data_IF_781091747671
#
_entry.id   IF_781091747671
#
_cell.length_a   1.000
_cell.length_b   1.000
_cell.length_c   1.000
_cell.angle_alpha   90.00
_cell.angle_beta   90.00
_cell.angle_gamma   90.00
#
_symmetry.space_group_name_H-M   'P 1'
#
loop_
_entity.id
_entity.type
_entity.pdbx_description
1 polymer ?
#
# COMPACT_ATOMS: atom_id res chain seq x y z
N UNK A 1 -26.15 14.69 -16.92
CA UNK A 1 -24.96 13.87 -16.58
C UNK A 1 -25.06 13.26 -15.43
N UNK A 2 -25.20 11.70 -15.59
CA UNK A 2 -25.56 11.05 -14.53
C UNK A 2 -24.70 10.74 -13.29
N UNK A 3 -25.35 11.12 -12.71
CA UNK A 3 -24.15 10.17 -11.45
C UNK A 3 -23.67 9.33 -11.15
N UNK A 4 -23.98 8.31 -11.46
CA UNK A 4 -23.58 6.79 -11.59
C UNK A 4 -22.45 6.68 -12.39
N UNK A 5 -22.63 7.95 -13.83
CA UNK A 5 -21.11 7.03 -14.99
C UNK A 5 -20.16 8.17 -14.41
N UNK A 6 -20.40 9.49 -13.18
CA UNK A 6 -19.69 9.94 -12.38
C UNK A 6 -18.45 9.41 -11.26
N UNK A 7 -19.58 8.87 -10.66
CA UNK A 7 -18.61 7.70 -9.91
C UNK A 7 -17.80 6.48 -10.42
N UNK A 8 -18.03 5.63 -11.02
CA UNK A 8 -17.56 5.05 -12.29
C UNK A 8 -16.37 5.44 -12.62
N UNK A 9 -16.18 6.50 -13.09
CA UNK A 9 -15.16 7.01 -14.15
C UNK A 9 -13.96 7.69 -12.62
N UNK A 10 -14.48 8.32 -11.68
CA UNK A 10 -13.76 8.59 -10.34
C UNK A 10 -13.06 7.23 -9.53
N UNK A 11 -13.82 6.02 -9.86
CA UNK A 11 -13.45 5.15 -9.58
C UNK A 11 -12.42 4.18 -10.07
N UNK A 12 -12.33 4.28 -11.29
CA UNK A 12 -11.26 4.20 -12.77
C UNK A 12 -9.92 4.75 -12.31
N UNK A 13 -10.41 5.73 -11.56
CA UNK A 13 -9.27 6.90 -12.41
C UNK A 13 -8.52 6.98 -10.67
N UNK A 14 -9.10 6.29 -9.62
CA UNK A 14 -8.42 6.13 -8.05
C UNK A 14 -7.63 4.40 -8.41
N UNK A 15 -8.30 3.69 -9.28
CA UNK A 15 -8.10 2.43 -9.44
C UNK A 15 -6.32 2.50 -10.12
N UNK A 16 -6.28 3.81 -11.17
CA UNK A 16 -5.28 3.83 -12.39
C UNK A 16 -4.30 4.34 -11.23
N UNK A 17 -4.15 4.76 -9.96
CA UNK A 17 -3.15 4.84 -9.38
C UNK A 17 -2.75 3.66 -8.49
N UNK A 18 -1.12 3.79 -8.22
CA UNK A 18 -0.74 2.23 -8.02
C UNK A 18 -1.24 1.83 -6.64
N UNK A 19 -2.14 2.53 -5.52
CA UNK A 19 -2.03 2.50 -4.31
C UNK A 19 -3.77 1.95 -4.59
N UNK A 20 -4.69 2.07 -5.59
CA UNK A 20 -5.90 1.71 -5.61
C UNK A 20 -5.91 0.22 -6.06
N UNK A 21 -5.07 -0.24 -6.14
CA UNK A 21 -4.92 -1.94 -6.32
C UNK A 21 -4.11 -2.40 -5.31
N UNK A 22 -4.35 -1.82 -4.30
CA UNK A 22 -3.88 -2.54 -2.75
C UNK A 22 -5.28 -3.08 -2.42
N UNK A 23 -5.44 -3.93 -1.87
CA UNK A 23 -6.30 -4.53 -1.04
C UNK A 23 -6.50 -3.86 0.21
N UNK A 24 -7.65 -3.71 1.03
CA UNK A 24 -7.75 -3.01 2.31
C UNK A 24 -6.69 -3.33 3.33
N UNK A 25 -6.76 -4.40 3.66
CA UNK A 25 -5.80 -5.09 4.43
C UNK A 25 -3.94 -4.96 3.88
N UNK A 26 -3.96 -4.36 2.56
CA UNK A 26 -2.42 -4.24 2.05
C UNK A 26 -2.16 -2.51 2.81
N UNK A 27 -3.48 -1.70 2.42
CA UNK A 27 -3.51 -0.37 2.73
C UNK A 27 -3.55 0.12 3.82
N UNK A 28 -4.00 -0.46 5.16
CA UNK A 28 -3.41 -0.45 6.82
C UNK A 28 -2.22 -0.62 6.96
N UNK A 29 -1.71 -1.85 6.36
CA UNK A 29 -0.09 -2.20 6.10
C UNK A 29 0.62 -1.24 6.02
N UNK A 30 0.45 -0.47 4.98
CA UNK A 30 1.25 0.49 4.00
C UNK A 30 0.92 1.78 5.22
N UNK A 31 0.15 2.32 5.76
CA UNK A 31 -0.54 3.24 6.45
C UNK A 31 0.70 3.08 8.08
N UNK A 32 -0.08 2.16 8.29
CA UNK A 32 1.09 1.41 9.38
C UNK A 32 2.91 2.24 9.27
N UNK A 33 3.33 1.69 8.28
CA UNK A 33 4.95 1.88 7.64
C UNK A 33 4.89 3.15 7.40
N UNK A 34 4.13 3.90 6.84
CA UNK A 34 4.14 5.32 6.64
C UNK A 34 3.98 5.75 8.04
N UNK A 35 3.32 5.41 8.92
CA UNK A 35 3.15 6.27 10.99
C UNK A 35 5.00 5.59 11.09
N UNK A 36 5.92 4.76 10.35
CA UNK A 36 7.05 4.34 10.80
C UNK A 36 6.95 3.22 11.81
N UNK A 37 6.20 2.10 11.30
CA UNK A 37 6.22 0.92 12.47
C UNK A 37 7.23 0.51 11.88
N UNK A 38 7.49 -0.84 12.59
CA UNK A 38 8.05 -2.23 12.74
C UNK A 38 7.27 -2.81 12.38
N UNK A 39 7.69 -4.61 11.42
CA UNK A 39 6.78 -5.55 11.30
C UNK A 39 6.37 -5.91 12.63
N UNK A 40 7.04 -6.34 13.78
CA UNK A 40 6.24 -6.75 15.26
C UNK A 40 5.47 -5.58 15.45
N UNK A 41 5.90 -4.40 15.41
CA UNK A 41 4.56 -3.53 15.74
C UNK A 41 3.43 -3.42 14.99
N UNK A 42 3.59 -3.77 13.88
CA UNK A 42 2.18 -3.80 12.42
C UNK A 42 1.14 -5.27 13.16
N UNK A 43 2.61 -6.08 13.10
CA UNK A 43 1.77 -7.60 13.51
C UNK A 43 0.94 -7.51 15.06
N UNK A 44 1.47 -7.01 16.03
CA UNK A 44 0.76 -6.90 17.67
C UNK A 44 -0.54 -5.88 16.97
N UNK A 45 -0.05 -4.81 16.40
CA UNK A 45 -1.52 -3.76 15.89
C UNK A 45 -2.60 -4.27 15.15
N UNK A 46 -2.40 -5.23 14.50
CA UNK A 46 -3.29 -5.91 13.25
C UNK A 46 -4.13 -7.40 13.89
N UNK A 47 -3.34 -7.87 15.51
CA UNK A 47 -3.03 -9.15 15.49
C UNK A 47 -3.18 -10.29 14.49
N UNK A 48 -1.60 -10.31 13.63
CA UNK A 48 -1.58 -10.99 13.07
C UNK A 48 0.33 -11.61 13.11
N UNK A 49 0.72 -12.49 12.26
CA UNK A 49 2.39 -13.05 12.56
C UNK A 49 3.32 -12.03 11.70
N UNK A 50 4.48 -11.43 12.50
CA UNK A 50 5.28 -10.63 11.60
C UNK A 50 5.41 -11.40 10.03
N UNK A 51 5.37 -12.78 9.84
CA UNK A 51 5.44 -13.31 8.61
C UNK A 51 4.05 -13.24 7.84
N UNK A 52 3.09 -13.17 8.27
CA UNK A 52 1.91 -12.15 7.53
C UNK A 52 2.19 -11.01 7.04
N UNK A 53 2.57 -10.05 7.71
CA UNK A 53 3.18 -8.86 7.47
C UNK A 53 3.89 -8.49 6.15
N UNK A 54 5.42 -10.02 6.39
CA UNK A 54 6.17 -9.96 5.64
C UNK A 54 5.69 -10.09 4.21
N UNK A 55 4.32 -11.13 4.04
CA UNK A 55 3.84 -11.27 3.37
C UNK A 55 3.13 -9.92 2.30
N UNK A 56 2.21 -9.72 3.21
CA UNK A 56 1.63 -8.14 2.70
C UNK A 56 2.85 -7.50 2.01
N UNK A 57 3.77 -7.19 2.98
CA UNK A 57 4.53 -5.87 2.52
C UNK A 57 5.18 -6.62 0.79
N UNK A 58 5.81 -7.62 0.61
CA UNK A 58 6.22 -8.38 -0.50
C UNK A 58 5.09 -7.87 -1.45
N UNK A 59 4.15 -8.15 -1.05
CA UNK A 59 2.55 -8.12 -2.30
C UNK A 59 2.58 -6.56 -2.36
N UNK A 60 2.67 -5.75 -1.40
CA UNK A 60 2.42 -4.15 -1.64
C UNK A 60 3.43 -3.75 -2.90
N UNK A 61 4.69 -4.51 -2.09
CA UNK A 61 6.11 -4.39 -3.64
C UNK A 61 5.92 -4.44 -4.87
N UNK A 62 5.24 -5.48 -5.32
CA UNK A 62 4.83 -5.95 -6.24
C UNK A 62 3.76 -5.28 -7.24
N UNK A 63 2.44 -4.93 -6.33
CA UNK A 63 1.66 -4.29 -6.91
C UNK A 63 1.73 -2.78 -7.04
N UNK A 64 2.83 -2.29 -6.53
CA UNK A 64 3.22 -0.86 -6.88
C UNK A 64 3.96 -0.75 -7.86
N UNK A 65 5.12 -2.11 -8.75
CA UNK A 65 5.78 -1.93 -9.63
C UNK A 65 7.46 -1.40 -8.88
N UNK A 66 7.79 -2.13 -7.58
CA UNK A 66 8.97 -2.00 -6.84
C UNK A 66 9.24 -3.36 -7.04
N UNK A 67 10.33 -3.21 -8.23
CA UNK A 67 11.23 -4.60 -7.59
C UNK A 67 12.46 -4.61 -6.62
N UNK A 68 13.24 -5.48 -6.54
CA UNK A 68 14.45 -5.51 -5.94
C UNK A 68 15.22 -4.70 -6.39
N UNK A 69 16.32 -4.18 -5.80
CA UNK A 69 16.84 -3.40 -6.08
C UNK A 69 18.51 -3.30 -4.75
N UNK A 70 18.82 -3.10 -5.19
CA UNK A 70 20.73 -2.78 -4.35
C UNK A 70 20.73 -1.28 -3.80
N UNK A 71 20.32 -0.89 -5.06
CA UNK A 71 20.61 0.66 -4.67
C UNK A 71 19.81 1.40 -3.63
N UNK A 72 18.12 0.26 -3.68
CA UNK A 72 17.23 1.45 -3.77
C UNK A 72 16.37 0.74 -2.05
N UNK A 73 15.91 1.55 -1.19
CA UNK A 73 15.07 1.02 -0.29
C UNK A 73 13.48 0.79 -0.36
N UNK A 74 12.95 -0.20 -1.05
CA UNK A 74 11.35 -0.47 -1.65
C UNK A 74 10.38 -0.50 -0.32
N UNK A 75 10.79 0.07 1.08
CA UNK A 75 9.69 0.03 1.66
C UNK A 75 9.78 2.03 1.62
N UNK A 76 10.70 2.36 1.80
CA UNK A 76 10.92 3.82 1.37
C UNK A 76 9.98 4.25 0.61
N UNK A 77 10.25 3.67 -1.09
CA UNK A 77 9.68 4.06 -1.47
C UNK A 77 8.37 3.81 -1.61
N UNK A 78 7.90 3.04 -1.08
CA UNK A 78 6.46 2.62 -0.87
C UNK A 78 5.71 3.57 0.13
N UNK A 79 6.55 3.58 1.33
CA UNK A 79 6.06 4.96 1.94
C UNK A 79 5.83 6.12 0.60
N UNK A 80 6.78 6.59 0.28
CA UNK A 80 6.90 8.05 0.03
C UNK A 80 5.80 8.25 -1.39
N UNK A 81 5.41 6.91 -1.97
CA UNK A 81 4.36 6.77 -3.00
C UNK A 81 3.25 6.74 -2.03
N UNK A 82 2.98 6.84 -0.84
CA UNK A 82 1.79 6.57 -0.13
C UNK A 82 1.48 8.16 0.35
N UNK A 83 2.79 8.92 0.22
CA UNK A 83 2.55 10.24 1.26
C UNK A 83 2.57 11.38 -0.13
N UNK A 84 2.49 10.75 -1.02
CA UNK A 84 2.87 11.42 -2.06
C UNK A 84 1.35 11.48 -2.79
N UNK A 85 0.40 10.85 -2.10
CA UNK A 85 -1.35 10.87 -2.29
C UNK A 85 -1.68 12.54 -1.65
N UNK A 86 -1.30 12.47 -0.38
CA UNK A 86 -1.33 13.74 0.40
C UNK A 86 -1.59 15.58 -0.26
#
# INVERSE_FOLDING_TARGET
MDPQVISQLLDRRAQDRPLGRLTPREQEVLELMAEGRSNTAIAARLFVTERAVAKHTSNIFGKLGLPPSDDNNRRVLAVLAYLDRG
#
